data_IF_148550883906
#
_entry.id   IF_148550883906
#
_cell.length_a   1.000
_cell.length_b   1.000
_cell.length_c   1.000
_cell.angle_alpha   90.00
_cell.angle_beta   90.00
_cell.angle_gamma   90.00
#
_symmetry.space_group_name_H-M   'P 1'
#
loop_
_entity.id
_entity.type
_entity.pdbx_description
1 polymer ?
#
# COMPACT_ATOMS: atom_id res chain seq x y z
N UNK A 1 14.47 1.32 3.46
CA UNK A 1 14.40 0.21 2.46
C UNK A 1 15.69 -0.52 2.43
N UNK A 2 16.31 -2.09 2.38
CA UNK A 2 17.27 -2.86 2.17
C UNK A 2 17.11 -3.43 1.08
N UNK A 3 17.83 -3.80 -0.10
CA UNK A 3 17.61 -4.58 -0.82
C UNK A 3 18.38 -5.96 -0.64
N UNK A 4 17.53 -7.08 -1.01
CA UNK A 4 18.28 -7.95 -0.79
C UNK A 4 19.23 -8.65 -2.43
N UNK A 5 19.89 -9.38 -2.56
CA UNK A 5 20.54 -9.63 -3.59
C UNK A 5 21.22 -11.22 -3.29
N UNK A 6 20.84 -12.14 -4.70
CA UNK A 6 21.13 -13.30 -4.20
C UNK A 6 23.12 -13.45 -4.12
N UNK A 7 22.87 -14.24 -2.80
CA UNK A 7 24.23 -14.67 -2.31
C UNK A 7 25.56 -14.73 -3.19
N UNK A 8 25.79 -14.91 -4.13
CA UNK A 8 26.72 -14.41 -4.92
C UNK A 8 27.05 -12.79 -5.66
N UNK A 9 26.30 -12.40 -5.35
CA UNK A 9 25.79 -11.05 -6.34
C UNK A 9 26.46 -10.34 -4.44
N UNK A 10 25.75 -10.90 -3.72
CA UNK A 10 26.24 -10.30 -1.91
C UNK A 10 27.45 -10.06 -1.87
N UNK A 11 28.11 -11.24 -2.25
CA UNK A 11 29.48 -11.66 -1.73
C UNK A 11 30.18 -10.61 -2.76
N UNK A 12 29.74 -10.46 -3.91
CA UNK A 12 30.55 -9.61 -4.98
C UNK A 12 30.39 -8.22 -4.91
N UNK A 13 29.40 -7.74 -4.00
CA UNK A 13 29.23 -6.19 -3.48
C UNK A 13 30.06 -6.05 -1.89
N UNK A 14 30.04 -6.86 -0.99
CA UNK A 14 31.02 -7.19 -0.02
C UNK A 14 32.74 -7.27 -0.54
N UNK A 15 32.83 -7.17 -1.28
CA UNK A 15 34.49 -8.02 -1.66
C UNK A 15 34.29 -6.39 -2.73
N UNK A 16 33.68 -5.82 -3.13
CA UNK A 16 33.78 -4.56 -3.81
C UNK A 16 34.00 -4.92 -5.80
N UNK A 17 33.55 -6.07 -5.91
CA UNK A 17 33.87 -6.23 -7.49
C UNK A 17 32.21 -5.66 -8.19
N UNK A 18 31.48 -5.73 -7.17
CA UNK A 18 30.17 -4.89 -7.81
C UNK A 18 29.66 -3.61 -6.54
N UNK A 19 28.64 -3.09 -7.45
CA UNK A 19 27.93 -1.75 -6.99
C UNK A 19 26.86 -1.70 -6.53
N UNK A 20 25.68 -1.55 -5.23
CA UNK A 20 24.73 -0.98 -6.25
C UNK A 20 24.14 0.33 -6.28
N UNK A 21 23.52 0.70 -7.16
CA UNK A 21 23.00 1.66 -7.86
C UNK A 21 22.63 1.94 -7.22
N UNK A 22 22.96 4.28 -7.13
CA UNK A 22 22.04 4.86 -6.07
C UNK A 22 21.39 5.93 -7.15
N UNK A 23 20.24 6.35 -6.94
CA UNK A 23 19.49 7.39 -7.88
C UNK A 23 19.50 8.54 -6.46
N UNK A 24 20.30 9.75 -6.36
CA UNK A 24 20.24 11.23 -5.47
C UNK A 24 20.59 10.07 -3.92
N UNK A 25 21.30 9.26 -3.79
CA UNK A 25 21.56 8.91 -2.81
C UNK A 25 20.77 7.74 -2.07
N UNK A 26 19.29 7.48 -2.88
CA UNK A 26 18.50 6.17 -2.54
C UNK A 26 19.15 4.87 -3.48
N UNK A 27 19.13 3.74 -2.84
CA UNK A 27 19.48 2.30 -3.33
C UNK A 27 18.52 2.14 -4.10
N UNK A 28 18.56 1.55 -5.23
CA UNK A 28 17.78 0.78 -6.50
C UNK A 28 18.10 -0.89 -6.21
N UNK A 29 17.17 -0.80 -6.62
CA UNK A 29 17.02 -2.84 -6.86
C UNK A 29 18.26 -3.08 -8.07
N UNK A 30 19.17 -2.70 -8.54
CA UNK A 30 19.95 -3.13 -9.35
C UNK A 30 21.31 -2.83 -8.86
N UNK A 31 22.23 -3.65 -9.40
CA UNK A 31 23.43 -3.84 -9.23
C UNK A 31 24.26 -3.36 -10.32
N UNK A 32 25.64 -2.92 -10.61
CA UNK A 32 26.14 -3.41 -11.53
C UNK A 32 28.39 -3.67 -11.03
N UNK A 33 28.48 -3.82 -11.98
CA UNK A 33 30.06 -4.48 -12.49
C UNK A 33 31.05 -2.83 -11.87
N UNK A 34 31.96 -2.87 -10.76
CA UNK A 34 32.74 -1.89 -10.45
C UNK A 34 33.86 -1.61 -11.33
N UNK A 35 34.02 -2.35 -12.15
CA UNK A 35 35.00 -2.22 -13.32
C UNK A 35 34.83 -1.52 -14.72
N UNK A 36 33.59 -2.18 -15.16
CA UNK A 36 32.90 -2.23 -16.41
C UNK A 36 31.83 -1.21 -16.28
N UNK A 37 30.96 -0.96 -15.60
CA UNK A 37 29.95 -0.40 -14.98
C UNK A 37 28.65 -1.42 -16.05
N UNK A 38 29.16 -2.20 -16.24
CA UNK A 38 27.84 -2.97 -16.99
C UNK A 38 26.95 -3.37 -15.41
N UNK A 39 25.51 -3.92 -16.44
CA UNK A 39 24.57 -4.36 -14.89
C UNK A 39 24.96 -5.42 -15.16
N UNK A 40 24.52 -6.33 -13.59
CA UNK A 40 25.31 -7.47 -13.61
C UNK A 40 23.97 -8.06 -12.67
N UNK A 41 23.03 -7.44 -12.09
CA UNK A 41 22.34 -8.32 -11.16
C UNK A 41 20.81 -7.39 -11.08
N UNK A 42 19.81 -7.69 -10.75
CA UNK A 42 18.77 -7.04 -9.76
C UNK A 42 18.80 -7.47 -8.53
N UNK A 43 17.57 -7.46 -7.84
CA UNK A 43 17.39 -7.51 -6.34
C UNK A 43 16.64 -8.67 -6.38
N UNK A 44 16.45 -9.78 -5.33
CA UNK A 44 15.51 -10.90 -5.47
C UNK A 44 14.53 -10.84 -4.15
N UNK A 45 14.85 -9.92 -3.05
CA UNK A 45 14.02 -9.30 -2.17
C UNK A 45 14.19 -7.67 -1.69
N UNK A 46 13.70 -7.48 -1.05
CA UNK A 46 13.51 -6.22 -0.14
C UNK A 46 12.72 -6.25 0.99
N UNK A 47 13.54 -6.01 2.16
CA UNK A 47 13.17 -5.59 3.61
C UNK A 47 12.94 -4.04 3.90
N UNK A 48 11.72 -3.95 4.56
CA UNK A 48 11.39 -2.53 5.46
C UNK A 48 11.37 -2.96 7.24
N UNK A 49 12.22 -2.15 7.81
CA UNK A 49 12.29 -2.55 8.84
C UNK A 49 12.79 -4.11 9.47
N UNK A 50 13.46 -4.57 8.94
CA UNK A 50 14.26 -5.80 9.27
C UNK A 50 13.28 -6.97 8.63
N UNK A 51 11.74 -6.24 8.42
CA UNK A 51 10.96 -7.29 8.08
C UNK A 51 10.82 -7.39 6.19
N UNK A 52 10.28 -8.59 5.66
CA UNK A 52 9.88 -8.75 4.56
C UNK A 52 9.04 -7.59 3.81
N UNK A 53 8.85 -7.00 2.56
CA UNK A 53 8.60 -5.86 2.05
C UNK A 53 7.15 -6.65 1.25
N UNK A 54 6.15 -6.85 1.94
CA UNK A 54 4.94 -7.36 1.86
C UNK A 54 3.53 -5.98 1.74
N UNK A 55 3.47 -5.32 0.50
CA UNK A 55 2.88 -4.63 0.37
C UNK A 55 1.04 -4.83 0.08
N UNK A 56 0.72 -4.33 0.30
CA UNK A 56 -1.54 -4.78 -0.10
C UNK A 56 -1.99 -4.71 -1.14
N UNK A 57 -1.89 -3.53 -1.52
CA UNK A 57 -1.66 -2.82 -2.85
C UNK A 57 -0.62 -2.94 -3.88
N UNK A 58 0.78 -2.82 -3.40
CA UNK A 58 1.66 -2.45 -4.28
C UNK A 58 2.78 -3.52 -5.20
N UNK A 59 2.76 -3.65 -6.20
CA UNK A 59 3.41 -4.35 -6.88
C UNK A 59 4.83 -4.09 -6.80
N UNK A 60 5.12 -5.39 -5.75
CA UNK A 60 6.87 -5.37 -5.38
C UNK A 60 7.80 -6.11 -6.71
N UNK A 61 7.37 -7.10 -7.60
CA UNK A 61 7.92 -7.51 -8.83
C UNK A 61 8.17 -6.43 -9.67
N UNK A 62 7.28 -5.10 -9.76
CA UNK A 62 7.65 -4.16 -11.09
C UNK A 62 8.86 -3.62 -10.41
N UNK A 63 9.51 -3.33 -9.44
CA UNK A 63 10.67 -3.05 -8.35
C UNK A 63 11.52 -3.71 -8.67
N UNK A 64 11.69 -4.75 -9.26
CA UNK A 64 12.57 -5.80 -9.80
C UNK A 64 13.26 -6.33 -10.60
N UNK A 65 12.18 -5.61 -11.78
CA UNK A 65 12.29 -5.82 -13.65
C UNK A 65 13.19 -4.64 -14.38
N UNK A 66 13.69 -3.73 -13.38
CA UNK A 66 14.16 -2.43 -13.82
C UNK A 66 14.56 -2.67 -15.13
N UNK A 67 13.82 -1.77 -16.14
CA UNK A 67 14.46 -1.80 -17.57
C UNK A 67 13.77 -2.66 -18.41
N UNK A 68 13.84 -4.33 -17.93
CA UNK A 68 13.48 -5.03 -18.83
C UNK A 68 12.38 -5.71 -20.06
N UNK A 69 11.05 -4.93 -19.30
CA UNK A 69 9.73 -5.06 -20.04
C UNK A 69 9.66 -5.47 -21.29
N UNK A 70 10.51 -4.51 -21.62
CA UNK A 70 10.00 -4.58 -23.03
C UNK A 70 10.39 -5.34 -24.38
N UNK A 71 11.40 -6.32 -23.50
CA UNK A 71 12.40 -7.11 -25.30
C UNK A 71 12.64 -8.51 -24.29
N UNK A 72 12.44 -8.81 -22.90
CA UNK A 72 12.81 -10.38 -23.30
C UNK A 72 11.75 -11.02 -22.27
N UNK A 73 11.19 -12.58 -22.46
CA UNK A 73 10.58 -13.02 -21.78
C UNK A 73 10.43 -13.30 -20.41
N UNK A 74 11.99 -12.91 -19.57
CA UNK A 74 11.37 -12.73 -18.39
C UNK A 74 10.86 -11.39 -17.87
N UNK A 75 11.20 -10.70 -18.26
CA UNK A 75 10.35 -9.05 -18.29
C UNK A 75 8.89 -9.22 -18.66
N UNK A 76 8.50 -10.01 -19.17
CA UNK A 76 7.17 -10.24 -19.80
C UNK A 76 5.88 -11.27 -18.76
N UNK A 77 7.06 -12.31 -17.80
CA UNK A 77 6.99 -13.26 -17.04
C UNK A 77 6.70 -12.48 -15.40
N UNK A 78 7.78 -11.42 -14.99
CA UNK A 78 7.64 -10.21 -14.15
C UNK A 78 6.09 -9.67 -14.17
N UNK A 79 5.42 -9.03 -15.48
CA UNK A 79 4.65 -8.11 -15.53
C UNK A 79 3.22 -9.12 -15.15
N UNK A 80 3.63 -9.90 -15.93
CA UNK A 80 2.14 -11.27 -15.38
C UNK A 80 1.92 -11.53 -14.11
N UNK A 81 2.97 -11.85 -13.77
CA UNK A 81 3.32 -12.16 -12.05
C UNK A 81 2.77 -10.96 -11.51
N UNK A 82 3.08 -9.84 -11.50
CA UNK A 82 2.63 -8.36 -10.83
C UNK A 82 1.23 -8.47 -11.15
N UNK A 83 0.83 -8.54 -11.96
CA UNK A 83 -0.83 -8.35 -12.69
C UNK A 83 -1.77 -9.53 -11.89
N UNK A 84 -1.23 -10.68 -11.63
CA UNK A 84 -2.16 -11.60 -10.86
C UNK A 84 -1.90 -11.25 -9.47
N UNK A 85 -1.07 -10.79 -9.37
CA UNK A 85 -1.15 -10.16 -7.54
C UNK A 85 -1.79 -9.17 -7.38
N UNK A 86 -2.06 -8.28 -8.29
CA UNK A 86 -2.87 -7.12 -8.24
C UNK A 86 -3.93 -7.48 -8.14
N UNK A 87 -4.25 -8.04 -9.53
CA UNK A 87 -5.83 -9.30 -9.27
C UNK A 87 -6.30 -10.14 -8.24
N UNK A 88 -5.35 -10.83 -7.22
CA UNK A 88 -5.56 -11.45 -5.96
C UNK A 88 -5.86 -10.67 -5.35
N UNK A 89 -5.26 -9.60 -4.61
CA UNK A 89 -5.34 -8.15 -3.83
C UNK A 89 -6.54 -7.59 -4.24
N UNK A 90 -7.07 -7.39 -5.36
CA UNK A 90 -8.66 -6.73 -5.52
C UNK A 90 -9.48 -7.38 -5.00
N UNK A 91 -9.74 -8.85 -5.22
CA UNK A 91 -10.44 -9.62 -5.05
C UNK A 91 -10.57 -9.87 -3.36
N UNK A 92 -9.79 -10.13 -2.67
CA UNK A 92 -9.61 -9.95 -1.56
C UNK A 92 -10.03 -8.96 -0.81
N UNK A 93 -9.25 -7.20 -1.11
CA UNK A 93 -9.94 -6.34 -0.78
C UNK A 93 -11.44 -5.84 -1.23
N UNK A 94 -12.13 -6.21 -2.13
CA UNK A 94 -13.00 -6.05 -2.19
C UNK A 94 -14.17 -6.89 -1.47
N UNK A 95 -13.78 -8.47 -1.37
CA UNK A 95 -14.53 -9.13 -0.59
C UNK A 95 -14.80 -8.27 1.16
N UNK A 96 -13.47 -8.25 1.15
CA UNK A 96 -13.42 -7.87 2.76
C UNK A 96 -14.00 -6.12 2.97
N UNK A 97 -14.24 -5.27 2.31
CA UNK A 97 -14.96 -4.07 1.74
C UNK A 97 -16.67 -4.56 1.93
N UNK A 98 -16.76 -6.08 1.30
CA UNK A 98 -18.39 -5.94 1.65
C UNK A 98 -18.66 -6.22 3.04
N UNK A 99 -17.76 -6.98 3.75
CA UNK A 99 -17.86 -7.03 5.28
C UNK A 99 -18.56 -5.59 6.24
N UNK A 100 -17.54 -5.25 5.71
CA UNK A 100 -17.40 -3.73 6.74
C UNK A 100 -18.11 -2.39 5.90
N UNK A 101 -18.44 -2.01 5.04
CA UNK A 101 -18.19 -1.23 3.95
C UNK A 101 -19.49 -0.65 3.80
N UNK A 102 -20.76 -1.02 4.48
CA UNK A 102 -22.28 -0.48 4.54
C UNK A 102 -22.98 -0.91 5.78
N UNK A 103 -23.28 0.23 5.91
CA UNK A 103 -23.64 0.79 7.49
C UNK A 103 -23.48 0.71 8.93
N UNK A 104 -24.21 0.93 10.09
CA UNK A 104 -22.94 0.45 10.96
C UNK A 104 -22.13 -0.56 11.45
N UNK A 105 -21.20 -0.15 11.35
CA UNK A 105 -20.03 -1.81 11.46
C UNK A 105 -20.16 -2.16 12.77
N UNK A 106 -20.93 -3.50 13.30
CA UNK A 106 -20.17 -4.19 14.37
C UNK A 106 -18.71 -3.97 14.54
N UNK A 107 -18.42 -4.11 15.27
CA UNK A 107 -16.61 -4.29 15.77
C UNK A 107 -16.45 -5.80 15.84
N UNK A 108 -16.98 -6.00 15.74
CA UNK A 108 -16.51 -7.96 15.53
C UNK A 108 -16.45 -8.34 14.10
N UNK A 109 -17.01 -7.37 12.93
CA UNK A 109 -16.62 -7.48 11.92
C UNK A 109 -15.68 -6.91 11.43
N UNK A 110 -14.89 -5.73 11.95
CA UNK A 110 -13.68 -5.24 11.56
C UNK A 110 -12.54 -5.88 12.07
N UNK A 111 -12.59 -7.01 12.90
CA UNK A 111 -11.69 -7.57 13.95
C UNK A 111 -11.58 -9.30 12.60
N UNK A 112 -12.56 -9.60 12.17
CA UNK A 112 -12.73 -10.62 11.07
C UNK A 112 -11.88 -10.25 10.13
N UNK A 113 -11.83 -9.12 9.69
CA UNK A 113 -10.98 -8.74 8.48
C UNK A 113 -9.63 -7.68 8.50
N UNK A 114 -9.03 -7.80 9.95
CA UNK A 114 -8.14 -6.79 10.37
C UNK A 114 -7.16 -6.95 9.14
N UNK A 115 -6.18 -6.33 9.52
CA UNK A 115 -5.01 -6.62 8.71
C UNK A 115 -4.25 -7.92 8.50
N UNK A 116 -3.78 -8.42 9.73
CA UNK A 116 -4.02 -9.83 9.78
C UNK A 116 -4.20 -11.12 9.33
N UNK A 117 -5.97 -11.05 9.37
CA UNK A 117 -7.03 -12.12 8.65
C UNK A 117 -6.59 -11.16 6.83
N UNK A 118 -6.79 -10.22 6.73
CA UNK A 118 -6.79 -9.83 5.31
C UNK A 118 -4.98 -10.58 4.41
N UNK A 119 -4.17 -10.53 5.35
CA UNK A 119 -3.37 -11.11 4.53
C UNK A 119 -3.15 -12.81 4.03
N UNK A 120 -3.89 -13.22 5.17
CA UNK A 120 -4.01 -14.49 5.42
C UNK A 120 -5.05 -14.90 4.34
N UNK A 121 -6.11 -14.46 4.46
CA UNK A 121 -6.76 -14.26 3.12
C UNK A 121 -6.42 -14.79 1.54
N UNK A 122 -5.62 -13.58 1.18
CA UNK A 122 -4.64 -12.93 0.33
C UNK A 122 -3.59 -14.18 -0.22
N UNK A 123 -2.70 -15.33 0.84
CA UNK A 123 -1.87 -16.04 0.85
C UNK A 123 -3.17 -17.66 0.38
N UNK A 124 -4.36 -17.33 0.89
CA UNK A 124 -4.89 -18.68 1.05
C UNK A 124 -4.95 -18.48 -0.92
N UNK A 125 -6.12 -17.37 -1.32
CA UNK A 125 -6.49 -17.15 -2.58
C UNK A 125 -4.63 -17.80 -3.47
N UNK A 126 -3.67 -16.76 -3.31
CA UNK A 126 -2.35 -16.92 -4.14
C UNK A 126 -2.07 -18.72 -3.95
N UNK A 127 -2.59 -19.19 -3.09
CA UNK A 127 -2.24 -20.59 -3.25
C UNK A 127 -3.52 -21.59 -3.77
N UNK A 128 -4.32 -20.82 -4.37
CA UNK A 128 -5.66 -21.21 -4.91
C UNK A 128 -6.57 -21.98 -4.24
N UNK A 129 -6.18 -21.78 -2.52
CA UNK A 129 -7.09 -22.73 -1.47
C UNK A 129 -8.65 -21.94 -1.61
N UNK A 130 -8.75 -20.62 -1.81
CA UNK A 130 -9.41 -19.66 -1.98
C UNK A 130 -10.10 -19.49 -2.93
N UNK A 131 -10.89 -19.39 -4.22
CA UNK A 131 -10.88 -19.19 -5.29
C UNK A 131 -11.82 -17.41 -5.24
N UNK A 132 -11.46 -16.43 -6.15
CA UNK A 132 -12.52 -15.43 -6.41
C UNK A 132 -13.45 -15.57 -7.55
N UNK A 133 -14.36 -15.40 -7.13
CA UNK A 133 -15.80 -15.49 -7.61
C UNK A 133 -16.21 -14.07 -8.21
N UNK A 134 -16.26 -13.07 -9.14
CA UNK A 134 -16.90 -12.16 -9.82
C UNK A 134 -16.30 -10.76 -8.64
N UNK A 135 -15.12 -11.39 -8.32
CA UNK A 135 -14.29 -10.28 -7.57
C UNK A 135 -14.69 -10.54 -5.94
N UNK A 136 -15.60 -11.19 -5.76
CA UNK A 136 -15.42 -11.46 -3.97
C UNK A 136 -15.23 -13.62 -4.00
N UNK A 137 -14.64 -13.80 -2.47
CA UNK A 137 -14.15 -14.99 -1.89
C UNK A 137 -15.43 -15.24 -1.38
N UNK A 138 -15.41 -16.57 -1.08
CA UNK A 138 -16.57 -16.81 -0.16
C UNK A 138 -16.19 -16.74 1.30
N UNK A 139 -16.78 -15.67 1.74
CA UNK A 139 -16.13 -15.13 3.15
C UNK A 139 -17.00 -16.33 4.09
N UNK A 140 -17.85 -16.83 3.93
CA UNK A 140 -18.65 -18.24 4.73
C UNK A 140 -17.79 -18.94 4.55
N UNK A 141 -17.30 -19.29 4.13
CA UNK A 141 -15.91 -20.67 3.98
C UNK A 141 -14.87 -20.03 4.30
N UNK A 142 -13.99 -19.06 3.99
CA UNK A 142 -12.88 -18.68 4.42
C UNK A 142 -12.88 -18.57 5.89
N UNK A 143 -14.29 -17.94 6.64
CA UNK A 143 -14.26 -17.53 8.26
C UNK A 143 -15.00 -18.49 8.67
N UNK A 144 -14.96 -19.54 8.32
CA UNK A 144 -15.82 -20.94 8.42
C UNK A 144 -15.06 -21.32 10.68
N UNK A 145 -13.86 -21.20 10.53
CA UNK A 145 -13.64 -21.32 11.89
C UNK A 145 -13.43 -19.98 12.68
N UNK A 146 -13.81 -18.86 12.42
CA UNK A 146 -14.44 -17.83 13.38
C UNK A 146 -16.02 -18.07 13.73
N UNK A 147 -15.88 -16.99 15.00
CA UNK A 147 -16.88 -17.39 16.13
C UNK A 147 -18.55 -17.20 15.08
N UNK A 148 -19.48 -17.40 15.96
CA UNK A 148 -20.76 -17.72 15.42
C UNK A 148 -21.86 -16.00 15.08
N UNK A 149 -21.04 -15.04 15.76
CA UNK A 149 -21.35 -14.03 15.77
C UNK A 149 -21.18 -13.16 14.21
N UNK A 150 -19.77 -13.68 13.61
CA UNK A 150 -19.30 -13.37 12.36
C UNK A 150 -19.65 -14.07 11.20
N UNK A 151 -20.57 -15.16 11.62
CA UNK A 151 -21.18 -15.83 10.50
C UNK A 151 -22.69 -15.23 10.07
N UNK A 152 -23.06 -14.66 11.53
CA UNK A 152 -24.36 -14.21 11.45
C UNK A 152 -24.33 -12.59 10.62
N UNK A 153 -23.16 -12.33 11.34
CA UNK A 153 -23.32 -10.99 10.29
C UNK A 153 -23.01 -10.77 8.93
N UNK A 154 -22.47 -11.98 8.55
CA UNK A 154 -22.04 -12.64 6.94
C UNK A 154 -23.32 -12.25 6.44
N UNK A 155 -24.27 -13.30 7.28
CA UNK A 155 -25.96 -13.61 6.72
C UNK A 155 -26.53 -12.38 6.68
N UNK A 156 -26.33 -11.15 7.81
CA UNK A 156 -27.41 -10.43 7.61
C UNK A 156 -26.64 -9.36 6.50
N UNK A 157 -25.73 -8.98 6.18
CA UNK A 157 -24.72 -8.28 5.14
C UNK A 157 -25.29 -8.27 3.77
N UNK A 158 -25.25 -9.69 3.55
CA UNK A 158 -25.85 -10.22 2.68
C UNK A 158 -27.67 -10.13 2.32
N UNK A 159 -28.20 -9.72 3.01
CA UNK A 159 -29.74 -9.21 3.00
C UNK A 159 -29.93 -7.81 2.72
N UNK A 160 -28.60 -6.84 2.85
CA UNK A 160 -28.83 -5.39 2.78
C UNK A 160 -29.15 -5.10 1.50
N UNK A 161 -30.20 -4.25 1.52
CA UNK A 161 -30.13 -3.41 -0.23
C UNK A 161 -29.01 -3.11 -0.35
N UNK A 162 -28.79 -1.83 0.25
CA UNK A 162 -27.60 -0.57 -0.19
C UNK A 162 -25.99 -2.15 -0.17
N UNK A 163 -26.04 -2.58 0.57
CA UNK A 163 -24.76 -3.52 0.35
C UNK A 163 -25.01 -4.48 -1.09
N UNK A 164 -26.33 -4.87 -1.40
CA UNK A 164 -26.34 -5.45 -2.75
C UNK A 164 -26.11 -4.68 -4.63
N UNK A 165 -26.86 -3.60 -3.65
CA UNK A 165 -26.61 -2.21 -4.79
C UNK A 165 -24.81 -1.75 -5.11
N UNK A 166 -24.02 -1.89 -3.86
CA UNK A 166 -22.67 -1.46 -3.71
C UNK A 166 -21.97 -2.88 -4.15
N UNK A 167 -22.60 -3.96 -4.07
CA UNK A 167 -21.80 -5.12 -4.54
C UNK A 167 -22.42 -5.42 -6.16
N UNK A 168 -23.67 -5.12 -6.57
CA UNK A 168 -23.65 -5.11 -7.97
C UNK A 168 -22.46 -4.06 -9.48
N UNK A 169 -22.09 -2.67 -8.12
CA UNK A 169 -21.50 -1.77 -8.89
C UNK A 169 -19.65 -2.56 -9.12
N UNK A 170 -19.52 -3.22 -7.71
CA UNK A 170 -18.36 -3.92 -7.45
C UNK A 170 -17.85 -4.95 -8.47
N UNK A 171 -18.93 -6.12 -8.45
CA UNK A 171 -18.92 -7.17 -9.69
C UNK A 171 -18.74 -6.39 -10.53
N UNK A 172 -19.68 -5.66 -11.37
CA UNK A 172 -19.33 -4.87 -12.91
C UNK A 172 -17.92 -4.36 -13.14
N UNK A 173 -17.42 -3.18 -12.06
CA UNK A 173 -16.02 -2.91 -12.18
C UNK A 173 -15.48 -3.92 -12.04
N UNK A 174 -15.61 -5.17 -11.01
CA UNK A 174 -14.10 -6.20 -11.11
C UNK A 174 -14.25 -6.62 -12.71
N UNK A 175 -15.41 -7.42 -13.41
CA UNK A 175 -15.68 -8.13 -14.34
C UNK A 175 -14.80 -6.92 -15.50
N UNK A 176 -15.21 -6.13 -15.72
CA UNK A 176 -14.09 -4.67 -16.45
C UNK A 176 -12.71 -4.94 -16.30
N UNK A 177 -12.24 -4.95 -15.21
CA UNK A 177 -10.82 -4.83 -14.60
C UNK A 177 -10.41 -6.16 -15.20
N UNK A 178 -10.61 -7.48 -15.04
CA UNK A 178 -10.35 -8.84 -15.35
C UNK A 178 -10.47 -8.48 -17.21
N UNK A 179 -11.83 -8.21 -17.68
CA UNK A 179 -11.38 -8.08 -19.21
C UNK A 179 -10.38 -7.91 -19.87
N UNK A 180 -9.88 -6.28 -19.23
CA UNK A 180 -8.70 -5.15 -19.51
C UNK A 180 -7.31 -6.56 -19.12
N UNK A 181 -7.17 -6.97 -17.73
CA UNK A 181 -6.12 -7.64 -17.81
C UNK A 181 -6.36 -8.84 -18.91
N UNK A 182 -6.93 -9.62 -19.01
CA UNK A 182 -6.83 -10.56 -20.32
C UNK A 182 -6.92 -9.79 -21.40
N UNK A 183 -7.45 -8.35 -22.10
CA UNK A 183 -6.96 -7.74 -23.00
C UNK A 183 -5.43 -7.16 -22.95
N UNK A 184 -4.92 -7.05 -21.97
CA UNK A 184 -3.62 -6.81 -22.04
C UNK A 184 -2.58 -7.96 -22.13
N UNK A 185 -2.72 -9.16 -21.42
CA UNK A 185 -2.18 -10.16 -21.87
C UNK A 185 -2.38 -10.78 -23.15
N UNK A 186 -3.03 -10.19 -23.82
CA UNK A 186 -3.04 -11.02 -25.24
C UNK A 186 -2.64 -9.76 -26.34
N UNK A 187 -2.41 -8.52 -25.78
CA UNK A 187 -1.98 -6.99 -26.69
C UNK A 187 -0.70 -7.49 -26.71
N UNK A 188 -0.18 -8.05 -25.21
CA UNK A 188 1.53 -8.12 -25.31
C UNK A 188 1.98 -9.30 -26.32
N UNK A 189 1.48 -10.41 -26.21
CA UNK A 189 1.64 -11.01 -26.98
C UNK A 189 1.69 -10.89 -29.05
N UNK A 190 0.99 -9.74 -28.75
CA UNK A 190 0.84 -9.12 -30.23
C UNK A 190 2.54 -8.78 -31.00
N UNK A 191 3.56 -9.04 -32.16
CA UNK A 191 4.22 -8.50 -32.63
C UNK A 191 4.39 -7.31 -33.52
N UNK A 192 3.21 -7.02 -33.67
CA UNK A 192 3.34 -5.45 -34.25
C UNK A 192 2.69 -4.69 -33.41
N UNK A 193 3.96 -3.74 -33.40
CA UNK A 193 4.22 -2.53 -32.42
C UNK A 193 2.73 -1.90 -32.11
N UNK A 194 2.43 -1.28 -33.42
CA UNK A 194 1.41 -0.56 -33.61
C UNK A 194 0.18 -0.92 -33.00
N UNK A 195 0.06 -2.31 -33.33
CA UNK A 195 -1.21 -3.09 -32.82
C UNK A 195 -1.56 -3.35 -31.33
N UNK A 196 -0.59 -3.35 -30.74
CA UNK A 196 0.42 -3.84 -29.81
C UNK A 196 -0.14 -2.65 -28.64
N UNK A 197 0.32 -1.23 -29.38
CA UNK A 197 0.63 -0.20 -28.62
C UNK A 197 -1.22 0.24 -28.51
N UNK A 198 -1.94 0.41 -29.77
CA UNK A 198 -3.29 0.03 -29.73
C UNK A 198 -4.54 -0.91 -29.09
N UNK A 199 -4.09 -1.94 -28.91
CA UNK A 199 -4.56 -2.74 -27.75
C UNK A 199 -4.10 -2.61 -26.19
N UNK A 200 -2.83 -1.48 -25.95
CA UNK A 200 -2.58 -1.55 -24.39
C UNK A 200 -3.58 -0.09 -23.87
N UNK A 201 -3.68 0.71 -25.31
CA UNK A 201 -4.82 2.06 -25.25
C UNK A 201 -5.91 1.49 -24.88
N UNK A 202 -6.61 0.35 -25.74
CA UNK A 202 -8.09 -0.23 -25.46
C UNK A 202 -7.75 -0.58 -23.93
N UNK A 203 -7.02 -1.25 -23.56
CA UNK A 203 -6.48 -1.62 -22.14
C UNK A 203 -6.64 -0.91 -20.68
N UNK A 204 -6.67 0.64 -21.70
CA UNK A 204 -6.33 1.75 -20.53
C UNK A 204 -7.38 1.86 -20.20
N UNK A 205 -8.17 2.44 -21.70
CA UNK A 205 -9.91 2.82 -21.07
C UNK A 205 -10.75 2.03 -20.26
N UNK A 206 -10.57 0.88 -20.73
CA UNK A 206 -11.34 -0.14 -19.43
C UNK A 206 -10.87 -0.14 -18.08
N UNK A 207 -9.50 0.39 -17.90
CA UNK A 207 -9.09 0.50 -16.67
C UNK A 207 -9.78 1.53 -15.93
N UNK A 208 -9.54 2.54 -16.71
CA UNK A 208 -10.14 3.93 -16.18
C UNK A 208 -11.42 3.97 -16.21
N UNK A 209 -12.31 3.10 -16.82
CA UNK A 209 -13.48 2.83 -16.60
C UNK A 209 -13.91 2.14 -15.01
N UNK A 210 -13.16 0.85 -14.95
CA UNK A 210 -12.94 0.17 -13.72
C UNK A 210 -13.01 0.97 -12.57
N UNK A 211 -11.88 2.13 -12.88
CA UNK A 211 -11.76 2.83 -11.58
C UNK A 211 -12.42 3.81 -11.39
N UNK A 212 -13.37 4.29 -12.28
CA UNK A 212 -14.11 5.78 -11.88
C UNK A 212 -15.41 4.97 -10.36
N UNK A 213 -15.45 2.90 -10.84
CA UNK A 213 -17.12 2.54 -10.11
C UNK A 213 -15.94 2.62 -8.71
N UNK A 214 -15.11 1.86 -8.71
CA UNK A 214 -14.70 2.21 -7.47
C UNK A 214 -13.93 3.19 -6.79
N UNK A 215 -13.89 4.49 -7.54
CA UNK A 215 -13.46 5.93 -6.88
C UNK A 215 -14.85 6.99 -6.79
N UNK A 216 -16.00 6.04 -6.82
CA UNK A 216 -17.60 7.01 -7.05
C UNK A 216 -17.77 7.50 -5.67
N UNK A 217 -17.35 8.78 -5.56
CA UNK A 217 -17.46 9.77 -4.23
C UNK A 217 -18.70 9.36 -3.42
N UNK A 218 -19.63 9.47 -4.25
CA UNK A 218 -21.28 9.22 -3.77
C UNK A 218 -21.62 7.64 -3.17
N UNK A 219 -20.44 6.69 -3.80
CA UNK A 219 -20.78 5.14 -3.15
C UNK A 219 -19.59 5.54 -1.68
N UNK A 220 -18.52 6.31 -1.87
CA UNK A 220 -17.40 6.13 -0.84
C UNK A 220 -18.72 6.66 0.58
N UNK A 221 -19.16 7.91 0.16
CA UNK A 221 -19.75 8.67 1.15
C UNK A 221 -20.84 7.64 1.82
N UNK A 222 -21.55 6.70 1.45
CA UNK A 222 -21.79 5.91 2.10
C UNK A 222 -21.24 4.75 2.95
N UNK A 223 -20.06 4.80 3.16
CA UNK A 223 -19.41 3.54 3.66
C UNK A 223 -18.32 4.19 4.77
N UNK A 224 -18.52 3.19 5.67
CA UNK A 224 -17.66 3.74 7.30
C UNK A 224 -16.18 3.87 6.84
N UNK A 225 -15.27 4.54 7.71
CA UNK A 225 -14.16 4.83 7.28
C UNK A 225 -13.22 3.58 6.99
N UNK A 226 -13.28 2.14 7.82
CA UNK A 226 -12.73 1.09 7.23
C UNK A 226 -12.85 0.73 6.04
N UNK A 227 -14.54 0.83 5.05
CA UNK A 227 -15.01 0.40 4.17
C UNK A 227 -14.27 1.26 3.03
N UNK A 228 -14.37 2.81 3.46
CA UNK A 228 -13.97 3.60 2.53
C UNK A 228 -12.62 3.59 2.15
N UNK A 229 -11.42 2.71 3.36
CA UNK A 229 -10.36 2.35 2.62
C UNK A 229 -9.94 1.22 2.09
N UNK A 230 -10.92 0.61 1.87
CA UNK A 230 -10.78 -1.04 1.34
C UNK A 230 -10.73 -0.60 -0.34
N UNK A 231 -12.10 0.31 -0.34
CA UNK A 231 -12.60 0.70 -1.20
C UNK A 231 -11.53 1.53 -2.11
N UNK A 232 -10.45 1.96 -1.32
CA UNK A 232 -9.93 2.76 -2.01
C UNK A 232 -8.79 2.49 -2.46
N UNK A 233 -8.18 1.23 -1.93
CA UNK A 233 -6.83 0.54 -2.18
C UNK A 233 -7.38 -0.13 -3.61
N UNK A 234 -8.80 -0.97 -3.40
CA UNK A 234 -9.07 -1.20 -4.93
C UNK A 234 -8.79 -0.50 -6.05
N UNK A 235 -9.30 1.10 -5.99
CA UNK A 235 -8.73 1.94 -6.54
C UNK A 235 -7.34 2.11 -7.11
N UNK A 236 -5.85 2.13 -6.14
CA UNK A 236 -4.55 2.36 -5.82
C UNK A 236 -4.79 1.27 -6.92
N UNK A 237 -4.63 0.01 -6.45
CA UNK A 237 -4.33 -0.96 -7.22
C UNK A 237 -4.80 -0.79 -8.91
N UNK A 238 -6.22 -0.59 -8.98
CA UNK A 238 -6.36 -0.39 -10.72
C UNK A 238 -5.31 1.15 -10.92
N UNK A 239 -5.00 1.91 -10.40
CA UNK A 239 -4.28 2.88 -10.54
C UNK A 239 -2.68 2.49 -11.24
N UNK A 240 -2.16 1.29 -10.28
CA UNK A 240 -1.18 0.61 -10.36
C UNK A 240 -0.70 -0.14 -11.74
N UNK A 241 -1.92 -0.90 -12.06
CA UNK A 241 -2.09 -1.73 -13.73
C UNK A 241 -2.47 -0.31 -14.80
N UNK A 242 -3.21 0.72 -14.24
CA UNK A 242 -2.86 1.92 -15.49
C UNK A 242 -1.34 2.59 -15.42
N UNK A 243 -0.41 2.51 -14.70
CA UNK A 243 0.76 2.83 -14.76
C UNK A 243 1.80 1.93 -15.23
N UNK A 244 1.39 0.36 -14.95
CA UNK A 244 2.50 -0.16 -15.93
C UNK A 244 2.11 -0.37 -17.65
N UNK A 245 0.71 -0.27 -17.63
CA UNK A 245 0.30 0.04 -18.97
C UNK A 245 1.50 0.89 -19.78
N UNK A 246 1.77 2.58 -19.06
CA UNK A 246 2.67 3.43 -19.96
C UNK A 246 4.05 2.62 -19.73
N UNK A 247 4.01 1.99 -18.84
CA UNK A 247 5.31 1.51 -18.59
C UNK A 247 5.77 0.51 -19.36
N UNK A 248 4.83 -0.54 -20.11
CA UNK A 248 5.19 -1.37 -21.03
C UNK A 248 5.29 -0.64 -22.09
N UNK A 249 4.92 0.39 -22.69
CA UNK A 249 4.86 1.29 -23.70
C UNK A 249 6.34 1.95 -23.75
N UNK A 250 7.02 1.97 -22.89
CA UNK A 250 7.82 2.79 -22.79
C UNK A 250 8.15 4.50 -22.11
N UNK A 251 7.07 4.69 -22.11
CA UNK A 251 6.35 5.73 -21.67
C UNK A 251 6.97 6.58 -20.39
N UNK A 252 8.32 6.85 -19.98
CA UNK A 252 8.85 6.82 -18.70
C UNK A 252 8.33 8.51 -18.10
N UNK A 253 8.13 9.27 -18.98
CA UNK A 253 7.54 10.36 -18.52
C UNK A 253 6.02 10.44 -17.61
N UNK A 254 5.30 9.46 -18.22
CA UNK A 254 3.81 9.36 -18.14
C UNK A 254 4.41 8.03 -17.14
N UNK A 255 4.94 7.38 -16.45
CA UNK A 255 5.11 6.38 -15.58
C UNK A 255 5.57 7.31 -14.45
N UNK A 256 6.37 8.41 -14.31
CA UNK A 256 6.56 9.00 -13.56
C UNK A 256 5.68 10.39 -13.01
N UNK A 257 4.94 10.87 -14.02
CA UNK A 257 3.85 11.22 -13.50
C UNK A 257 2.23 10.87 -12.53
N UNK A 258 2.48 9.53 -13.31
CA UNK A 258 1.42 9.02 -12.92
C UNK A 258 1.51 8.21 -11.41
N UNK A 259 2.96 7.81 -11.06
CA UNK A 259 3.47 7.49 -9.73
C UNK A 259 3.66 8.30 -8.76
N UNK A 260 3.78 9.89 -9.21
CA UNK A 260 3.73 11.12 -8.00
C UNK A 260 2.48 10.97 -7.90
N UNK A 261 1.35 11.35 -8.94
CA UNK A 261 0.02 11.81 -8.73
C UNK A 261 -0.71 10.63 -7.39
N UNK A 262 -0.35 9.48 -8.00
CA UNK A 262 -1.13 8.04 -7.50
C UNK A 262 -0.25 8.14 -5.39
N UNK A 263 0.58 8.69 -5.37
CA UNK A 263 1.42 8.75 -4.19
C UNK A 263 0.32 10.06 -3.28
N UNK A 264 0.72 10.97 -3.82
CA UNK A 264 -0.21 12.23 -3.39
C UNK A 264 -1.83 11.39 -3.55
N UNK A 265 -2.71 10.78 -4.01
CA UNK A 265 -3.70 10.77 -3.94
C UNK A 265 -3.97 9.58 -2.79
N UNK A 266 -2.92 8.57 -2.66
CA UNK A 266 -3.53 7.72 -1.27
C UNK A 266 -2.79 8.63 0.01
N UNK A 267 -2.13 10.12 -0.06
CA UNK A 267 -1.68 10.14 1.18
C UNK A 267 -2.89 10.98 1.47
N UNK A 268 -3.53 11.58 0.42
CA UNK A 268 -5.01 12.65 0.74
C UNK A 268 -6.17 11.89 1.11
N UNK A 269 -6.52 10.38 0.27
CA UNK A 269 -7.39 9.75 0.73
C UNK A 269 -6.69 9.30 2.30
N UNK A 270 -5.79 8.82 2.27
CA UNK A 270 -5.39 8.31 3.90
C UNK A 270 -5.88 9.46 4.42
N UNK A 271 -5.74 10.07 4.71
CA UNK A 271 -5.84 11.65 5.39
C UNK A 271 -7.78 12.09 5.38
N UNK A 272 -7.85 11.39 4.83
CA UNK A 272 -9.36 11.65 4.76
C UNK A 272 -10.23 10.90 5.29
N UNK A 273 -9.72 9.51 5.33
CA UNK A 273 -10.10 8.54 6.28
C UNK A 273 -9.94 8.90 7.35
N UNK A 274 -9.03 8.81 7.94
CA UNK A 274 -8.67 9.54 8.96
C UNK A 274 -9.38 10.51 10.18
N UNK A 275 -9.54 11.30 9.35
CA UNK A 275 -10.25 12.40 9.19
C UNK A 275 -11.74 11.86 9.94
N UNK A 276 -12.19 11.02 8.63
CA UNK A 276 -13.82 10.22 9.13
C UNK A 276 -14.11 9.11 9.90
N UNK A 277 -13.14 8.92 10.53
CA UNK A 277 -12.37 7.53 12.09
C UNK A 277 -13.56 8.30 12.68
N UNK A 278 -14.24 7.86 13.51
CA UNK A 278 -15.56 8.41 14.54
C UNK A 278 -15.58 7.28 15.73
N UNK A 279 -14.98 5.71 15.94
CA UNK A 279 -14.90 5.16 16.75
C UNK A 279 -13.25 4.34 17.04
N UNK A 280 -13.28 4.03 18.54
CA UNK A 280 -12.32 3.09 18.63
C UNK A 280 -12.17 1.59 17.79
N UNK A 281 -13.13 1.12 17.75
CA UNK A 281 -13.42 -0.03 17.00
C UNK A 281 -12.62 0.09 15.21
N UNK A 282 -12.98 1.21 14.38
CA UNK A 282 -12.58 1.42 13.31
C UNK A 282 -11.07 1.92 13.27
N UNK A 283 -10.66 2.71 14.78
CA UNK A 283 -8.94 3.13 14.59
C UNK A 283 -8.46 1.91 14.99
N UNK A 284 -9.05 0.96 15.71
CA UNK A 284 -8.53 -0.26 16.07
C UNK A 284 -7.95 -1.37 14.62
N UNK A 285 -8.70 -1.14 13.31
CA UNK A 285 -8.67 -1.52 12.43
C UNK A 285 -7.84 -0.56 11.33
N UNK A 286 -8.21 0.66 11.33
CA UNK A 286 -7.20 1.70 10.52
C UNK A 286 -5.89 2.04 10.53
N UNK A 287 -5.55 1.60 11.91
CA UNK A 287 -4.40 2.35 12.42
C UNK A 287 -2.95 1.46 11.93
N UNK A 288 -3.16 -0.05 12.33
CA UNK A 288 -2.44 -0.94 11.21
C UNK A 288 -2.27 -1.02 9.86
N UNK A 289 -3.38 -1.08 9.81
CA UNK A 289 -3.50 -0.77 7.89
C UNK A 289 -2.84 0.48 7.44
N UNK A 290 -3.17 1.39 7.87
CA UNK A 290 -2.56 2.64 7.39
C UNK A 290 -1.14 3.03 7.93
N UNK A 291 -0.42 2.60 8.55
CA UNK A 291 0.91 2.00 9.09
C UNK A 291 1.44 1.33 7.93
N UNK A 292 0.81 0.40 7.75
CA UNK A 292 1.33 -0.35 6.50
C UNK A 292 1.59 0.14 5.14
N UNK A 293 0.18 0.73 5.05
CA UNK A 293 0.63 1.49 3.53
C UNK A 293 1.66 2.35 3.14
N UNK A 294 1.94 3.30 4.47
CA UNK A 294 2.57 4.00 4.87
C UNK A 294 4.02 3.40 4.82
N UNK A 295 4.32 2.36 5.43
CA UNK A 295 5.80 1.80 5.58
C UNK A 295 5.72 0.79 4.13
N UNK A 296 5.07 0.17 3.72
CA UNK A 296 5.04 -0.94 2.78
C UNK A 296 4.81 -0.31 0.95
N UNK A 297 3.41 0.49 1.20
CA UNK A 297 2.86 0.60 -0.02
C UNK A 297 3.47 1.66 -1.23
N UNK A 298 3.45 2.88 0.10
CA UNK A 298 4.12 4.06 -0.67
C UNK A 298 5.56 3.97 -0.50
N UNK A 299 6.43 3.08 0.00
CA UNK A 299 7.59 3.01 0.14
C UNK A 299 7.95 1.96 -1.53
N UNK A 300 7.08 1.00 -1.72
CA UNK A 300 7.01 0.43 -2.91
C UNK A 300 6.81 1.36 -4.24
N UNK A 301 6.42 2.07 -4.04
CA UNK A 301 5.91 3.38 -4.96
C UNK A 301 7.10 4.36 -4.97
N UNK A 302 7.29 4.84 -4.14
CA UNK A 302 8.68 5.85 -4.34
C UNK A 302 10.05 4.94 -4.66
N UNK A 303 10.39 3.90 -4.52
CA UNK A 303 11.30 3.01 -5.43
C UNK A 303 10.96 3.05 -6.60
N UNK A 304 9.83 2.47 -6.90
CA UNK A 304 9.46 2.42 -8.18
C UNK A 304 9.71 3.98 -9.19
N UNK A 305 8.79 5.27 -8.53
CA UNK A 305 9.50 6.08 -9.12
C UNK A 305 10.77 6.62 -9.01
N UNK A 306 11.88 6.34 -7.73
CA UNK A 306 13.38 6.66 -8.06
C UNK A 306 14.03 5.71 -9.07
N UNK A 307 13.61 4.34 -9.44
CA UNK A 307 13.83 3.81 -10.60
C UNK A 307 13.61 4.45 -11.81
N UNK A 308 12.47 4.70 -11.98
CA UNK A 308 11.99 5.31 -13.66
C UNK A 308 12.48 7.04 -13.56
N UNK A 309 12.56 7.72 -12.73
CA UNK A 309 13.39 9.09 -12.59
C UNK A 309 15.15 8.70 -12.67
N UNK A 310 15.85 7.72 -12.49
CA UNK A 310 16.74 7.48 -12.51
C UNK A 310 17.32 6.98 -14.32
N UNK A 311 15.96 5.83 -14.34
CA UNK A 311 16.35 5.72 -16.19
C UNK A 311 16.07 6.85 -17.30
N UNK A 312 15.38 8.29 -16.14
CA UNK A 312 15.17 9.29 -17.42
C UNK A 312 16.55 10.46 -17.14
N UNK A 313 16.77 10.07 -16.28
CA UNK A 313 18.60 10.81 -15.96
C UNK A 313 19.78 10.45 -16.82
N UNK A 314 19.80 9.05 -17.36
CA UNK A 314 20.55 8.80 -17.94
C UNK A 314 21.02 8.85 -19.33
N UNK A 315 21.93 9.25 -19.82
CA UNK A 315 22.61 9.96 -20.82
C UNK A 315 21.60 9.18 -22.34
N UNK A 316 21.73 9.52 -23.17
CA UNK A 316 21.42 9.03 -24.48
C UNK A 316 22.22 8.13 -24.75
N UNK A 317 23.22 7.96 -24.96
CA UNK A 317 24.16 7.07 -25.08
C UNK A 317 24.71 5.83 -24.01
N UNK A 318 24.27 6.02 -23.07
CA UNK A 318 24.23 5.63 -21.89
C UNK A 318 22.37 4.95 -21.58
N UNK A 319 21.85 5.00 -22.31
CA UNK A 319 20.46 4.14 -22.56
C UNK A 319 20.46 2.52 -23.16
N UNK A 320 20.23 2.02 -22.62
CA UNK A 320 20.38 0.29 -22.68
C UNK A 320 21.01 -0.15 -24.10
N UNK A 321 21.89 -0.56 -24.38
CA UNK A 321 22.26 -1.45 -25.52
C UNK A 321 21.33 -2.54 -25.10
N UNK A 322 20.78 -3.20 -26.29
CA UNK A 322 19.80 -4.64 -25.84
C UNK A 322 21.40 -5.40 -25.95
N UNK A 323 21.91 -5.51 -26.03
CA UNK A 323 23.38 -5.54 -25.40
C UNK A 323 23.78 -6.47 -23.80
N UNK A 324 23.20 -5.30 -23.36
CA UNK A 324 23.83 -5.60 -21.89
C UNK A 324 22.15 -5.68 -21.18
N UNK A 325 21.41 -5.81 -21.77
CA UNK A 325 19.97 -5.67 -21.18
C UNK A 325 19.87 -8.12 -21.70
N UNK A 326 20.76 -8.16 -22.44
CA UNK A 326 20.87 -9.77 -22.63
C UNK A 326 21.55 -10.27 -21.64
N UNK A 327 22.24 -10.03 -21.08
CA UNK A 327 23.25 -10.55 -20.02
C UNK A 327 22.39 -10.28 -18.85
N UNK A 328 21.74 -9.89 -18.18
CA UNK A 328 20.55 -9.85 -17.68
C UNK A 328 19.48 -11.26 -17.49
N UNK A 329 19.49 -11.80 -18.58
CA UNK A 329 18.45 -12.58 -19.47
C UNK A 329 19.02 -13.88 -19.32
N UNK A 330 20.28 -13.85 -19.11
CA UNK A 330 21.31 -15.26 -18.84
C UNK A 330 21.51 -16.18 -17.25
N UNK A 331 21.23 -15.21 -16.54
CA UNK A 331 21.32 -15.67 -15.15
C UNK A 331 19.75 -16.75 -15.16
N UNK A 332 20.18 -18.29 -15.47
CA UNK A 332 19.02 -18.88 -15.12
C UNK A 332 18.41 -19.00 -13.08
N UNK A 333 17.16 -17.88 -13.47
CA UNK A 333 16.09 -17.58 -12.16
C UNK A 333 15.50 -18.92 -12.54
N UNK A 334 15.96 -20.44 -12.26
CA UNK A 334 15.17 -21.06 -12.32
C UNK A 334 14.77 -21.06 -10.82
N UNK A 335 13.15 -20.92 -10.85
CA UNK A 335 12.10 -20.79 -9.59
C UNK A 335 12.80 -21.38 -8.30
N UNK A 336 13.14 -20.02 -7.67
CA UNK A 336 12.93 -20.43 -6.39
C UNK A 336 11.73 -21.03 -6.05
N UNK A 337 11.37 -21.81 -6.19
CA UNK A 337 10.05 -22.44 -5.41
C UNK A 337 10.67 -21.93 -4.14
N UNK A 338 9.66 -20.77 -3.24
CA UNK A 338 9.96 -20.16 -2.32
C UNK A 338 8.83 -21.31 -2.05
N UNK A 339 9.49 -22.40 -0.94
CA UNK A 339 9.00 -23.45 -0.28
C UNK A 339 8.37 -21.96 1.22
N UNK A 340 7.38 -21.74 0.62
CA UNK A 340 6.09 -21.14 1.70
C UNK A 340 5.75 -23.10 2.51
N UNK A 341 6.71 -23.29 3.13
CA UNK A 341 6.47 -24.21 4.45
C UNK A 341 5.48 -23.34 5.27
N UNK A 342 4.43 -23.82 5.61
CA UNK A 342 2.97 -23.64 6.27
C UNK A 342 3.20 -22.63 6.96
N UNK A 343 3.21 -21.85 6.87
CA UNK A 343 3.59 -20.37 7.21
C UNK A 343 2.37 -20.20 8.35
N UNK A 344 1.90 -20.29 9.36
CA UNK A 344 1.48 -19.48 10.80
C UNK A 344 2.44 -18.12 10.55
N UNK A 345 1.44 -16.71 9.74
CA UNK A 345 1.93 -16.09 9.68
C UNK A 345 1.86 -15.24 11.18
N UNK A 346 3.15 -14.99 11.54
CA UNK A 346 3.17 -14.45 12.62
C UNK A 346 2.16 -12.70 12.53
N UNK A 347 2.03 -12.53 13.41
CA UNK A 347 1.04 -11.09 13.66
C UNK A 347 2.06 -10.08 12.63
N UNK A 348 1.11 -9.28 12.11
CA UNK A 348 1.94 -8.17 11.05
C UNK A 348 2.44 -7.10 12.55
N UNK A 349 3.79 -6.76 12.07
CA UNK A 349 4.65 -5.70 13.04
C UNK A 349 3.36 -4.36 13.40
N UNK A 350 2.65 -4.08 12.67
CA UNK A 350 1.97 -2.99 12.64
C UNK A 350 0.62 -2.93 13.96
N UNK A 351 0.25 -4.26 13.70
CA UNK A 351 -0.99 -5.06 14.76
C UNK A 351 0.48 -4.87 15.82
N UNK A 352 0.98 -5.17 16.71
CA UNK A 352 1.89 -5.27 17.90
C UNK A 352 2.13 -3.60 18.25
N UNK A 353 2.71 -2.73 17.35
CA UNK A 353 2.78 -1.54 17.32
C UNK A 353 1.91 -0.63 18.01
N UNK A 354 0.62 -1.44 16.95
CA UNK A 354 -0.97 -0.60 17.60
C UNK A 354 -1.06 -1.16 18.98
N UNK A 355 -1.53 -2.23 19.51
CA UNK A 355 -1.77 -2.36 20.70
C UNK A 355 -0.90 -2.13 21.97
N UNK A 356 0.40 -1.98 21.31
CA UNK A 356 1.24 -0.78 22.52
C UNK A 356 1.03 0.55 23.00
N UNK A 357 0.19 0.78 21.63
CA UNK A 357 0.03 2.53 21.57
C UNK A 357 -1.14 2.88 22.24
N UNK A 358 -2.37 2.03 22.28
CA UNK A 358 -3.73 1.74 22.65
C UNK A 358 -3.38 1.38 23.77
N UNK A 359 -2.81 0.66 24.50
CA UNK A 359 -2.98 0.71 25.90
C UNK A 359 -2.41 2.12 26.70
N UNK A 360 -1.92 2.90 25.95
CA UNK A 360 -0.93 4.14 26.27
C UNK A 360 -1.61 5.33 26.10
N UNK A 361 -2.87 5.39 25.48
CA UNK A 361 -3.09 6.41 24.80
C UNK A 361 -4.91 6.85 24.44
N UNK A 362 -5.35 7.92 24.45
CA UNK A 362 -6.79 7.85 23.81
C UNK A 362 -7.40 7.73 22.54
N UNK A 363 -8.79 7.90 22.39
CA UNK A 363 -8.67 7.64 20.73
C UNK A 363 -8.08 8.84 20.50
N UNK A 364 -8.34 9.99 20.42
CA UNK A 364 -8.05 11.63 20.00
C UNK A 364 -6.54 11.45 19.61
N UNK A 365 -5.62 11.63 20.83
CA UNK A 365 -4.46 11.09 20.59
C UNK A 365 -3.84 10.04 19.90
N UNK A 366 -4.43 8.52 19.42
CA UNK A 366 -3.91 7.54 18.43
C UNK A 366 -4.43 8.36 16.94
N UNK A 367 -5.64 8.86 16.79
CA UNK A 367 -5.92 9.48 15.35
C UNK A 367 -5.07 10.51 15.17
N UNK A 368 -4.80 11.34 15.98
CA UNK A 368 -3.47 12.37 15.52
C UNK A 368 -1.97 11.34 15.42
N UNK A 369 -1.74 11.00 16.08
CA UNK A 369 -0.60 9.74 15.68
C UNK A 369 -0.67 9.30 14.82
N UNK A 370 -1.77 9.17 13.88
CA UNK A 370 -1.29 8.80 12.12
C UNK A 370 -1.80 9.83 11.44
N UNK A 371 -2.53 11.07 11.83
CA UNK A 371 -2.46 11.99 11.09
C UNK A 371 -0.79 12.62 11.05
N UNK A 372 -0.26 12.78 11.86
CA UNK A 372 1.43 12.78 12.03
C UNK A 372 2.26 12.49 10.93
N UNK A 373 1.82 11.11 10.67
CA UNK A 373 2.63 10.43 9.37
C UNK A 373 2.62 11.09 8.04
N UNK A 374 1.43 11.43 7.60
CA UNK A 374 1.34 12.42 6.54
C UNK A 374 1.02 14.03 6.45
N UNK A 375 0.69 14.47 7.96
CA UNK A 375 1.00 15.94 7.95
C UNK A 375 2.08 16.21 9.10
N UNK A 376 3.24 16.61 8.68
CA UNK A 376 4.39 16.60 9.84
C UNK A 376 4.00 17.89 11.07
N UNK A 377 3.53 18.79 10.20
CA UNK A 377 3.28 20.23 10.54
C UNK A 377 2.07 20.28 11.20
N UNK A 378 1.17 19.57 11.85
CA UNK A 378 0.35 19.09 12.56
C UNK A 378 0.91 18.86 13.42
N UNK A 379 2.44 18.24 13.74
CA UNK A 379 2.81 17.58 14.83
C UNK A 379 3.61 18.91 15.13
N UNK A 380 4.29 19.50 14.23
CA UNK A 380 5.00 20.88 15.08
C UNK A 380 3.90 21.49 15.72
N UNK A 381 2.91 22.32 14.93
CA UNK A 381 1.67 22.52 15.84
C UNK A 381 1.46 22.23 16.99
N UNK A 382 1.89 20.93 17.45
CA UNK A 382 1.39 20.34 18.76
C UNK A 382 2.58 20.90 19.84
N UNK A 383 3.64 21.02 19.15
CA UNK A 383 4.65 20.69 19.62
C UNK A 383 5.36 22.37 20.05
N UNK A 384 4.88 22.98 19.58
CA UNK A 384 4.42 24.38 19.37
C UNK A 384 3.78 24.79 21.02
N UNK A 385 2.61 24.61 21.11
CA UNK A 385 1.05 24.68 21.70
C UNK A 385 1.64 24.08 23.21
N UNK A 386 2.50 22.84 23.27
CA UNK A 386 3.13 22.16 24.17
C UNK A 386 3.67 23.32 24.81
N UNK A 387 4.74 23.70 24.30
CA UNK A 387 6.09 24.24 24.75
C UNK A 387 5.46 25.58 25.37
N UNK A 388 4.54 26.36 24.72
CA UNK A 388 3.96 27.20 25.19
C UNK A 388 3.09 26.85 26.30
N UNK A 389 2.06 26.22 26.98
CA UNK A 389 1.38 26.03 27.82
C UNK A 389 2.40 25.08 28.89
N UNK A 390 3.46 24.67 28.63
CA UNK A 390 4.28 24.07 29.58
C UNK A 390 4.85 25.36 29.92
N UNK A 391 5.38 26.61 29.21
CA UNK A 391 6.19 27.83 30.00
C UNK A 391 4.94 28.10 31.08
N UNK A 392 3.79 28.49 30.41
CA UNK A 392 2.65 28.77 31.49
C UNK A 392 2.52 28.07 32.67
N UNK A 393 3.16 26.94 32.87
CA UNK A 393 2.82 26.22 33.85
C UNK A 393 3.74 25.60 34.59
N UNK A 394 5.24 25.93 34.46
CA UNK A 394 6.39 25.59 34.47
C UNK A 394 7.08 24.87 34.29
N UNK A 395 6.41 24.05 33.35
CA UNK A 395 7.57 22.44 32.37
C UNK A 395 8.38 22.70 32.13
N UNK A 396 9.27 23.43 32.86
CA UNK A 396 10.51 23.93 32.05
C UNK A 396 11.37 22.85 30.85
N UNK A 397 11.59 22.13 31.17
CA UNK A 397 12.06 20.34 30.45
C UNK A 397 11.23 20.69 28.69
N UNK A 398 9.87 20.17 28.63
CA UNK A 398 8.99 20.68 27.20
C UNK A 398 9.03 21.61 27.18
N UNK A 399 10.32 21.87 26.16
CA UNK A 399 10.53 23.13 25.18
C UNK A 399 10.81 22.35 23.65
N UNK A 400 10.76 23.20 22.70
CA UNK A 400 10.18 22.74 21.26
C UNK A 400 11.46 21.61 21.01
N UNK A 401 12.78 22.41 21.83
CA UNK A 401 13.67 21.22 20.97
C UNK A 401 13.64 19.65 21.75
N UNK A 402 13.41 19.69 23.22
CA UNK A 402 13.15 18.62 23.32
C UNK A 402 12.03 17.67 22.65
N UNK A 403 10.55 18.33 22.58
CA UNK A 403 9.23 17.45 22.27
C UNK A 403 9.72 17.30 20.73
N UNK A 404 10.61 17.65 20.10
CA UNK A 404 11.16 17.57 18.56
C UNK A 404 11.89 16.24 18.09
N UNK A 405 12.59 15.70 19.64
CA UNK A 405 12.96 14.37 19.56
C UNK A 405 12.06 13.10 20.34
N UNK A 406 11.10 13.85 20.66
CA UNK A 406 10.18 12.95 21.46
C UNK A 406 9.50 12.26 20.52
N UNK A 407 8.34 10.98 21.00
CA UNK A 407 8.11 9.95 20.33
C UNK A 407 6.28 10.80 19.84
N UNK A 408 6.08 10.24 18.74
CA UNK A 408 4.63 10.82 18.30
C UNK A 408 3.43 10.54 19.67
N UNK A 409 3.71 9.12 19.98
CA UNK A 409 3.20 9.22 21.68
C UNK A 409 3.24 10.18 22.78
N UNK A 410 4.29 10.68 22.81
CA UNK A 410 4.50 11.41 23.93
C UNK A 410 3.59 13.02 23.36
N UNK A 411 3.89 13.52 21.83
CA UNK A 411 3.59 14.33 21.66
C UNK A 411 1.94 14.47 21.75
N UNK A 412 1.32 13.35 21.32
CA UNK A 412 0.08 14.03 20.93
C UNK A 412 -0.72 13.50 22.15
N UNK A 413 -0.36 12.66 23.02
CA UNK A 413 -0.85 12.54 24.40
C UNK A 413 -0.32 14.30 25.36
N UNK A 414 0.50 14.65 25.49
CA UNK A 414 0.89 15.91 26.16
C UNK A 414 0.13 17.20 25.31
N UNK A 415 -0.15 17.48 24.13
CA UNK A 415 -0.97 17.51 23.55
C UNK A 415 -2.37 17.62 24.40
N UNK A 416 -2.72 16.72 24.63
CA UNK A 416 -4.55 16.56 24.84
C UNK A 416 -4.32 17.05 26.14
N UNK A 417 -3.60 16.23 27.33
CA UNK A 417 -3.16 17.19 29.07
C UNK A 417 -3.26 18.16 28.36
N UNK A 418 -2.67 19.15 28.00
CA UNK A 418 -2.73 20.54 28.67
C UNK A 418 -4.50 20.84 27.83
N UNK A 419 -4.35 20.58 26.48
CA UNK A 419 -5.71 21.14 25.90
C UNK A 419 -7.22 20.85 27.02
N UNK A 420 -7.48 19.50 27.27
CA UNK A 420 -8.45 19.57 28.22
C UNK A 420 -7.94 19.86 29.68
N UNK A 421 -7.07 20.42 30.12
CA UNK A 421 -6.91 21.42 30.94
C UNK A 421 -7.11 22.28 31.17
N UNK A 422 -6.80 23.35 29.49
CA UNK A 422 -7.01 24.59 29.17
C UNK A 422 -8.78 24.80 29.11
N UNK A 423 -9.13 23.74 28.60
CA UNK A 423 -10.84 23.50 28.24
C UNK A 423 -11.37 24.06 30.03
N UNK A 424 -11.16 22.98 30.62
CA UNK A 424 -11.49 22.74 32.28
C UNK A 424 -11.73 23.80 32.73
N UNK A 425 -11.02 24.53 32.70
CA UNK A 425 -10.45 26.06 33.31
C UNK A 425 -11.53 27.19 32.62
N UNK A 426 -11.48 27.34 31.49
CA UNK A 426 -13.07 28.28 30.66
C UNK A 426 -13.99 28.14 31.09
N UNK A 427 -14.39 26.44 30.81
CA UNK A 427 -15.64 26.08 31.76
C UNK A 427 -16.28 26.44 33.26
N UNK A 428 -14.67 26.75 34.00
CA UNK A 428 -15.05 26.68 35.71
C UNK A 428 -14.71 28.42 35.74
N UNK A 429 -14.03 28.83 34.53
CA UNK A 429 -14.50 30.55 34.76
C UNK A 429 -15.58 31.62 34.33
N UNK A 430 -16.04 30.71 33.22
CA UNK A 430 -17.56 30.83 32.96
C UNK A 430 -18.95 30.42 33.69
N UNK A 431 -18.77 29.23 34.64
CA UNK A 431 -19.69 29.60 35.67
C UNK A 431 -19.57 30.30 36.78
N UNK A 432 -18.29 30.41 37.05
CA UNK A 432 -18.31 31.79 37.74
C UNK A 432 -18.67 33.21 37.84
N UNK A 433 -18.41 33.06 36.76
CA UNK A 433 -18.94 34.85 36.29
C UNK A 433 -20.79 34.81 35.72
N UNK A 434 -21.41 33.60 36.33
CA UNK A 434 -23.05 34.10 36.00
C UNK A 434 -23.11 33.98 37.69
#
# INVERSE_FOLDING_TARGET
MLFQFAPAIQAGIHAGKYLQVFSNGVPLSIVRDAVSGQFIANAIGVTVNNSPLSPLIAVSNLLMSGAQMYQTQQGFTSVLNGLQTIQTSLGVLQATTALIGVGTVAGVALTAVNLHQTMKLRKEVEQMRLEVKNGFIDLKQALKGQGVEIRQIIEQVAQDIKFEQHRTVLVRAYGVFIQAMSCFCSAMLLQDFNRRNAGIDDVRGMLFAALADYSNPHLLEETCAAGQLRRLECAWAIEQAIVVTYQVQNEVLAVSDRLILLQDKICKDALTVINRCESHDELDFLFPEIIRIKNHDLAVLDSWQNHVDWMRSLPPEASLPSSDLKVLSSADFNSSETHYSTINLAEPPEQLVYESLAEKSHFSSLRDQLLFLFEPELRREYEFYISEQAGITGYKTLVTSNLQQASDLTVGNLYYYFKNRDESKDETELVSAN
#
